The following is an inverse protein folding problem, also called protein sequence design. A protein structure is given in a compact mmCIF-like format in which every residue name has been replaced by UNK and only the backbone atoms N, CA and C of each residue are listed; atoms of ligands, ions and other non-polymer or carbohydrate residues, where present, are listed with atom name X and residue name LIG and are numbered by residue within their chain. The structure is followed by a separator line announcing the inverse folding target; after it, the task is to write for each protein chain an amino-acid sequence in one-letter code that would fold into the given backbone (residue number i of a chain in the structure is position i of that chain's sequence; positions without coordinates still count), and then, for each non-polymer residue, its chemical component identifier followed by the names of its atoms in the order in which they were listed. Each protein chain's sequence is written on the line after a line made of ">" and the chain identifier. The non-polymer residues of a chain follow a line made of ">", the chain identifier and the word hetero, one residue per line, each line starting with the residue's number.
data_IF_725511917919
#
_entry.id   IF_725511917919
#
_cell.length_a   1.000
_cell.length_b   1.000
_cell.length_c   1.000
_cell.angle_alpha   90.00
_cell.angle_beta   90.00
_cell.angle_gamma   90.00
#
_symmetry.space_group_name_H-M   'P 1'
#
loop_
_entity.id
_entity.type
_entity.pdbx_description
1 polymer ?
#
# COMPACT_ATOMS: atom_id res chain seq x y z
N UNK A 1 -27.96 5.91 -34.56
CA UNK A 1 -27.90 4.86 -34.67
C UNK A 1 -29.40 4.00 -34.07
N UNK A 2 -29.27 2.92 -34.54
CA UNK A 2 -30.85 1.93 -33.76
C UNK A 2 -30.19 1.21 -32.96
N UNK A 3 -30.93 1.25 -31.76
CA UNK A 3 -30.48 0.43 -30.62
C UNK A 3 -30.96 -0.67 -30.88
N UNK A 4 -29.96 -2.23 -30.19
CA UNK A 4 -30.25 -3.59 -30.11
C UNK A 4 -30.70 -3.59 -28.92
N UNK A 5 -31.92 -4.41 -29.15
CA UNK A 5 -32.42 -5.08 -27.20
C UNK A 5 -32.79 -6.55 -27.65
N UNK A 6 -31.77 -7.00 -26.49
CA UNK A 6 -31.98 -8.10 -26.54
C UNK A 6 -31.53 -8.34 -24.83
N UNK A 7 -32.31 -9.91 -24.70
CA UNK A 7 -32.00 -10.13 -23.27
C UNK A 7 -30.50 -10.86 -22.49
N UNK A 8 -30.07 -10.92 -23.81
CA UNK A 8 -28.44 -10.81 -23.53
C UNK A 8 -27.62 -10.71 -24.73
N UNK A 9 -26.53 -10.47 -24.56
CA UNK A 9 -25.48 -10.60 -25.45
C UNK A 9 -24.34 -11.75 -25.48
N UNK A 10 -24.19 -12.71 -26.05
CA UNK A 10 -22.75 -13.38 -25.83
C UNK A 10 -21.83 -13.62 -27.22
N UNK A 11 -20.68 -12.96 -26.67
CA UNK A 11 -19.67 -13.12 -27.81
C UNK A 11 -18.44 -14.10 -27.11
N UNK A 12 -18.03 -15.11 -27.47
CA UNK A 12 -17.51 -16.00 -26.95
C UNK A 12 -17.28 -16.14 -25.77
N UNK A 13 -16.71 -15.70 -24.58
CA UNK A 13 -16.88 -15.98 -22.77
C UNK A 13 -17.17 -14.89 -22.30
N UNK A 14 -17.71 -13.68 -23.39
CA UNK A 14 -17.97 -12.54 -22.33
C UNK A 14 -19.56 -12.53 -22.59
N UNK A 15 -20.16 -12.00 -21.66
CA UNK A 15 -21.51 -11.89 -21.67
C UNK A 15 -21.93 -10.59 -20.94
N UNK A 16 -22.92 -10.11 -21.76
CA UNK A 16 -23.91 -8.68 -21.64
C UNK A 16 -25.24 -8.97 -21.07
N UNK A 17 -25.82 -8.77 -19.98
CA UNK A 17 -27.12 -9.16 -19.56
C UNK A 17 -27.50 -8.09 -18.35
N UNK A 18 -28.62 -8.30 -18.15
CA UNK A 18 -29.48 -7.66 -17.32
C UNK A 18 -29.13 -7.65 -15.75
N UNK A 19 -28.17 -8.46 -15.75
CA UNK A 19 -27.07 -8.68 -14.62
C UNK A 19 -25.80 -7.79 -14.13
N UNK A 20 -25.46 -7.35 -15.54
CA UNK A 20 -24.32 -7.19 -15.60
C UNK A 20 -23.59 -7.73 -17.06
N UNK A 21 -22.35 -7.31 -16.82
CA UNK A 21 -20.95 -7.14 -17.57
C UNK A 21 -20.24 -8.76 -16.74
N UNK A 22 -20.02 -9.59 -17.77
CA UNK A 22 -18.72 -10.72 -17.56
C UNK A 22 -18.14 -10.48 -18.86
N UNK A 23 -16.90 -10.29 -18.23
CA UNK A 23 -15.85 -10.45 -19.17
C UNK A 23 -15.11 -11.54 -19.29
N UNK A 24 -15.38 -12.69 -18.64
CA UNK A 24 -15.05 -14.16 -19.30
C UNK A 24 -13.43 -14.57 -18.95
N UNK A 25 -13.18 -13.73 -17.94
CA UNK A 25 -11.58 -13.88 -17.38
C UNK A 25 -10.64 -13.41 -18.51
N UNK A 26 -10.82 -12.64 -19.35
CA UNK A 26 -10.14 -11.80 -19.90
C UNK A 26 -9.73 -10.48 -19.71
N UNK A 27 -8.76 -10.08 -19.94
CA UNK A 27 -8.53 -8.46 -19.87
C UNK A 27 -8.96 -7.25 -20.62
N UNK A 28 -9.39 -6.70 -19.82
CA UNK A 28 -10.30 -5.13 -20.43
C UNK A 28 -9.28 -4.07 -20.80
N UNK A 29 -9.04 -4.22 -21.82
CA UNK A 29 -7.74 -2.75 -22.29
C UNK A 29 -8.48 -1.93 -22.47
N UNK A 30 -7.51 -0.65 -22.96
CA UNK A 30 -8.46 1.04 -22.94
C UNK A 30 -9.11 1.28 -21.79
N UNK A 31 -9.03 1.32 -20.84
CA UNK A 31 -9.87 1.47 -20.19
C UNK A 31 -9.53 3.22 -19.43
N UNK A 32 -10.18 4.21 -19.71
CA UNK A 32 -9.87 5.44 -19.53
C UNK A 32 -9.94 5.45 -17.70
N UNK A 33 -8.68 6.09 -17.38
CA UNK A 33 -8.86 6.63 -15.66
C UNK A 33 -10.29 7.03 -15.80
N UNK A 34 -10.91 6.29 -14.19
CA UNK A 34 -12.43 6.57 -14.10
C UNK A 34 -12.43 7.99 -13.10
N UNK A 35 -13.61 8.82 -12.79
CA UNK A 35 -13.53 9.92 -12.20
C UNK A 35 -15.11 9.95 -11.84
N UNK A 36 -15.64 9.61 -11.31
CA UNK A 36 -16.62 9.09 -11.30
C UNK A 36 -16.81 8.07 -10.50
N UNK A 37 -17.54 7.63 -9.34
CA UNK A 37 -17.39 6.43 -7.92
C UNK A 37 -18.35 5.88 -8.56
N UNK A 38 -18.67 5.92 -9.66
CA UNK A 38 -19.01 4.46 -10.20
C UNK A 38 -18.30 4.24 -11.74
N UNK A 39 -17.13 4.67 -11.72
CA UNK A 39 -16.53 4.41 -12.86
C UNK A 39 -15.25 2.91 -12.57
N UNK A 40 -15.07 2.13 -13.42
CA UNK A 40 -14.42 1.46 -13.55
C UNK A 40 -12.30 2.22 -12.84
N UNK A 41 -11.88 1.49 -11.88
CA UNK A 41 -10.35 1.69 -12.42
C UNK A 41 -9.56 1.27 -13.06
N UNK A 42 -8.04 1.71 -13.63
CA UNK A 42 -7.38 1.00 -14.77
C UNK A 42 -6.02 0.85 -13.63
N UNK A 43 -5.57 -0.22 -14.28
CA UNK A 43 -3.88 -0.17 -13.77
C UNK A 43 -3.16 0.86 -13.21
N UNK A 44 -3.22 2.29 -14.18
CA UNK A 44 -2.37 3.55 -13.95
C UNK A 44 -2.86 3.83 -12.68
N UNK A 45 -4.02 4.10 -12.34
CA UNK A 45 -4.35 4.35 -10.82
C UNK A 45 -4.11 3.27 -9.86
N UNK A 46 -4.27 1.97 -9.77
CA UNK A 46 -4.00 1.05 -9.01
C UNK A 46 -2.89 1.69 -8.71
N UNK A 47 -1.17 1.37 -9.53
CA UNK A 47 -0.05 1.50 -9.24
C UNK A 47 0.20 3.30 -8.78
N UNK A 48 -0.87 3.85 -8.95
CA UNK A 48 -0.32 5.58 -8.20
C UNK A 48 -0.49 5.06 -6.87
N UNK A 49 -1.74 4.31 -6.75
CA UNK A 49 -2.23 4.34 -5.27
C UNK A 49 -0.99 3.72 -4.38
N UNK A 50 -0.53 2.63 -4.81
CA UNK A 50 0.48 1.51 -4.65
C UNK A 50 1.37 2.76 -4.59
N UNK A 51 1.88 3.36 -5.16
CA UNK A 51 3.27 4.23 -5.47
C UNK A 51 3.46 5.60 -4.20
N UNK A 52 1.75 5.53 -3.92
CA UNK A 52 1.79 6.94 -2.99
C UNK A 52 1.29 6.39 -1.68
N UNK A 53 1.16 5.06 -1.48
CA UNK A 53 1.13 4.39 -0.22
C UNK A 53 2.39 4.24 0.46
N UNK A 54 3.68 3.51 -0.72
CA UNK A 54 4.63 3.08 -0.26
C UNK A 54 5.39 4.40 0.43
N UNK A 55 5.52 5.42 -0.69
CA UNK A 55 6.18 6.97 -0.29
C UNK A 55 5.28 7.34 0.74
N UNK A 56 4.40 7.35 1.53
CA UNK A 56 3.96 7.63 2.40
C UNK A 56 4.21 7.29 3.76
N UNK A 57 4.31 5.96 3.40
CA UNK A 57 5.12 4.99 4.59
C UNK A 57 6.74 5.62 5.04
N UNK A 58 7.05 6.08 3.64
CA UNK A 58 9.01 6.22 3.23
C UNK A 58 9.72 5.28 4.01
N UNK A 59 11.10 5.74 4.49
CA UNK A 59 12.17 4.79 4.50
C UNK A 59 12.66 4.19 2.79
N UNK A 60 13.05 2.84 2.75
CA UNK A 60 12.73 2.21 1.37
C UNK A 60 11.75 1.49 1.13
N UNK A 61 10.66 1.95 1.27
CA UNK A 61 9.63 0.73 1.14
C UNK A 61 8.96 1.07 -0.34
N UNK A 62 8.34 0.20 -1.01
CA UNK A 62 8.44 -0.37 -2.56
C UNK A 62 6.73 -0.56 -2.56
N UNK A 63 5.87 -0.67 -3.93
CA UNK A 63 4.83 -0.96 -4.44
C UNK A 63 5.59 -1.69 -5.31
N UNK A 64 5.15 -3.16 -5.35
CA UNK A 64 5.41 -4.20 -6.61
C UNK A 64 4.07 -4.00 -7.36
N UNK A 65 4.23 -3.81 -8.61
CA UNK A 65 2.95 -3.76 -9.50
C UNK A 65 2.98 -5.43 -10.04
N UNK A 66 4.08 -5.89 -9.74
CA UNK A 66 3.77 -7.86 -10.45
C UNK A 66 2.99 -8.60 -9.39
N UNK A 67 3.12 -8.51 -7.76
CA UNK A 67 2.57 -9.33 -6.79
C UNK A 67 1.69 -8.24 -6.33
N UNK A 68 1.08 -6.64 -6.80
CA UNK A 68 0.27 -5.92 -6.32
C UNK A 68 0.24 -5.85 -4.67
N UNK A 69 1.69 -5.30 -4.35
CA UNK A 69 1.77 -5.63 -2.65
C UNK A 69 2.79 -4.33 -2.19
N UNK A 70 2.39 -3.60 -1.14
CA UNK A 70 3.62 -2.62 -0.63
C UNK A 70 4.00 -3.06 0.30
N UNK A 71 5.47 -3.50 0.45
CA UNK A 71 6.15 -3.98 1.26
C UNK A 71 6.84 -2.64 2.37
N UNK A 72 6.93 -2.29 3.36
CA UNK A 72 7.41 -1.33 4.54
C UNK A 72 9.06 -1.59 4.46
N UNK A 73 9.36 -0.60 4.42
CA UNK A 73 11.25 -0.55 4.87
C UNK A 73 11.51 0.18 5.74
N UNK A 74 11.52 0.00 6.94
CA UNK A 74 11.57 1.07 8.33
C UNK A 74 12.61 1.52 8.58
N UNK A 75 13.59 1.70 8.93
CA UNK A 75 14.88 1.62 9.06
C UNK A 75 15.15 2.35 10.94
N UNK A 76 15.25 1.36 11.85
CA UNK A 76 15.48 2.17 13.36
C UNK A 76 16.65 1.76 13.50
N UNK A 77 17.53 3.01 13.91
CA UNK A 77 18.80 2.31 14.16
C UNK A 77 19.84 1.12 12.77
N UNK A 78 20.11 0.48 12.95
CA UNK A 78 20.73 -0.47 12.46
C UNK A 78 19.77 -1.59 11.60
N UNK A 79 18.36 -1.78 11.56
CA UNK A 79 17.66 -1.94 11.76
C UNK A 79 16.44 -2.20 10.63
N UNK A 80 16.10 -2.89 10.21
CA UNK A 80 14.67 -2.60 8.97
C UNK A 80 13.58 -3.54 9.35
N UNK A 81 12.52 -2.61 9.50
CA UNK A 81 11.21 -3.37 9.84
C UNK A 81 10.07 -3.34 8.47
N UNK A 82 9.26 -4.29 8.60
CA UNK A 82 8.47 -4.60 7.63
C UNK A 82 6.90 -4.01 7.89
N UNK A 83 6.77 -3.19 8.68
CA UNK A 83 5.77 -2.58 9.47
C UNK A 83 5.73 -1.89 10.31
N UNK A 84 5.10 -0.80 10.33
CA UNK A 84 5.07 -0.23 11.44
C UNK A 84 5.03 -0.43 12.94
N UNK A 85 3.99 -1.05 13.55
CA UNK A 85 4.13 -1.34 14.38
C UNK A 85 5.34 -2.05 15.31
N UNK A 86 6.18 -2.64 14.02
CA UNK A 86 7.53 -3.24 15.39
C UNK A 86 8.27 -2.04 15.05
N UNK A 87 8.55 -1.53 13.96
CA UNK A 87 9.62 0.01 14.05
C UNK A 87 8.85 0.68 15.40
N UNK A 88 7.67 1.41 15.30
CA UNK A 88 7.94 1.77 16.67
C UNK A 88 8.01 1.26 17.78
N UNK A 89 7.59 0.04 18.28
CA UNK A 89 7.96 -0.76 19.26
C UNK A 89 9.15 -0.32 19.55
N UNK A 90 10.39 -1.15 18.52
CA UNK A 90 11.98 -0.93 18.39
C UNK A 90 12.08 0.87 19.26
N UNK A 91 11.33 2.07 18.69
CA UNK A 91 11.88 3.28 18.94
C UNK A 91 11.11 3.30 20.27
N UNK A 92 10.28 2.97 20.93
CA UNK A 92 9.56 3.00 22.28
C UNK A 92 10.95 2.51 23.25
N UNK A 93 11.35 1.06 22.56
CA UNK A 93 12.09 0.40 23.67
C UNK A 93 13.71 0.89 23.82
N UNK A 94 14.14 1.86 22.86
CA UNK A 94 14.84 2.50 22.58
C UNK A 94 14.79 3.98 23.52
N UNK A 95 13.63 4.42 22.88
CA UNK A 95 13.78 5.84 24.21
C UNK A 95 13.62 5.36 25.61
N UNK A 96 13.08 4.38 25.99
CA UNK A 96 13.05 4.00 26.86
C UNK A 96 13.46 3.20 27.96
N UNK A 97 15.05 3.14 27.18
CA UNK A 97 16.48 2.67 28.13
C UNK A 97 17.04 4.03 28.73
N UNK A 98 16.42 5.10 27.98
CA UNK A 98 17.73 5.96 28.57
C UNK A 98 18.87 6.23 27.46
N UNK A 99 19.51 7.49 28.55
CA UNK A 99 21.08 7.78 28.04
C UNK A 99 22.06 7.84 28.71
N UNK A 100 22.87 6.82 27.74
CA UNK A 100 24.16 6.61 28.96
C UNK A 100 25.03 7.78 28.15
N UNK A 101 25.54 8.73 29.42
CA UNK A 101 25.91 10.35 29.94
C UNK A 101 27.43 9.55 30.69
N UNK A 102 28.19 10.18 29.93
CA UNK A 102 30.25 10.02 30.70
C UNK A 102 30.53 11.19 30.49
N UNK A 103 31.65 11.53 31.61
CA UNK A 103 32.44 13.20 31.42
C UNK A 103 33.75 12.75 31.28
N UNK A 104 33.87 11.24 30.87
CA UNK A 104 35.09 10.70 30.45
C UNK A 104 35.69 9.80 31.41
N UNK A 105 35.78 10.33 32.95
CA UNK A 105 35.48 9.26 33.94
C UNK A 105 34.84 8.30 34.52
N UNK A 106 33.59 8.89 34.46
CA UNK A 106 32.38 8.50 35.68
C UNK A 106 31.48 8.16 34.64
N UNK A 107 30.67 7.12 34.54
CA UNK A 107 29.43 6.72 33.36
C UNK A 107 28.31 7.13 33.95
N UNK A 108 27.07 7.00 34.17
CA UNK A 108 25.48 7.24 34.23
C UNK A 108 24.49 6.76 33.32
N UNK A 109 23.68 6.12 32.86
CA UNK A 109 22.33 5.67 32.61
C UNK A 109 21.43 6.75 32.97
N UNK A 110 21.34 7.98 32.69
CA UNK A 110 19.94 8.89 32.38
C UNK A 110 18.61 8.19 32.23
N UNK A 111 17.63 7.41 32.65
CA UNK A 111 16.37 7.01 31.88
C UNK A 111 15.26 8.36 32.04
N UNK A 112 14.63 7.73 31.30
CA UNK A 112 13.55 8.71 30.96
C UNK A 112 12.94 8.95 32.58
N UNK A 113 12.21 10.13 33.21
CA UNK A 113 11.79 10.66 34.28
C UNK A 113 9.77 10.02 33.84
N UNK A 114 9.85 8.67 34.83
CA UNK A 114 8.51 7.89 35.31
C UNK A 114 7.45 8.93 34.91
N UNK A 115 6.45 8.44 33.78
CA UNK A 115 5.35 9.90 33.09
C UNK A 115 4.33 9.47 34.51
#
# INVERSE_FOLDING_TARGET
>A
ADDITVNSLTAGPVVIATTGINAGNLVISNVAPGVAGTDAVNVDQLTALGDSTATSLGGGSVYDPTTNTVTASLTVGTNTYTNVQDALTQLDSVANAGWNVTDGTTGANIGPKAR
#
